data_IF_356981060098
#
_entry.id   IF_356981060098
#
_cell.length_a   1.000
_cell.length_b   1.000
_cell.length_c   1.000
_cell.angle_alpha   90.00
_cell.angle_beta   90.00
_cell.angle_gamma   90.00
#
_symmetry.space_group_name_H-M   'P 1'
#
loop_
_entity.id
_entity.type
_entity.pdbx_description
1 polymer ?
#
# COMPACT_ATOMS: atom_id res chain seq x y z
N UNK A 1 25.90 -12.26 8.02
CA UNK A 1 25.88 -11.07 6.98
C UNK A 1 27.69 -9.86 7.63
N UNK A 2 28.04 -9.36 7.13
CA UNK A 2 29.34 -8.41 7.18
C UNK A 2 27.86 -6.95 7.17
N UNK A 3 28.33 -6.29 8.56
CA UNK A 3 27.32 -5.08 8.86
C UNK A 3 27.40 -4.06 7.60
N UNK A 4 28.15 -3.77 6.77
CA UNK A 4 28.06 -3.56 5.67
C UNK A 4 26.38 -3.75 4.88
N UNK A 5 26.83 -4.87 4.35
CA UNK A 5 25.97 -5.35 3.91
C UNK A 5 24.56 -5.52 4.60
N UNK A 6 24.24 -5.78 5.81
CA UNK A 6 23.21 -5.42 6.31
C UNK A 6 22.45 -4.10 6.18
N UNK A 7 23.42 -2.95 6.40
CA UNK A 7 23.28 -1.52 6.57
C UNK A 7 22.60 -0.95 5.25
N UNK A 8 23.29 -1.69 3.96
CA UNK A 8 23.11 -1.37 2.78
C UNK A 8 21.37 -2.09 2.63
N UNK A 9 21.17 -3.35 2.87
CA UNK A 9 19.86 -3.99 2.52
C UNK A 9 18.75 -3.09 3.42
N UNK A 10 19.05 -2.50 4.60
CA UNK A 10 18.21 -1.71 5.26
C UNK A 10 17.72 -0.57 4.36
N UNK A 11 18.43 0.26 3.61
CA UNK A 11 19.09 0.96 3.10
C UNK A 11 17.94 1.30 2.10
N UNK A 12 18.07 0.09 1.17
CA UNK A 12 17.56 -0.26 0.32
C UNK A 12 16.11 -0.27 0.49
N UNK A 13 16.20 -1.13 1.66
CA UNK A 13 14.40 -1.78 2.08
C UNK A 13 13.90 0.08 1.81
N UNK A 14 14.31 1.07 2.98
CA UNK A 14 13.96 2.29 2.73
C UNK A 14 13.58 2.98 1.47
N UNK A 15 14.46 2.46 0.67
CA UNK A 15 14.31 3.50 -0.60
C UNK A 15 13.43 3.00 -1.13
N UNK A 16 13.74 1.45 -1.43
CA UNK A 16 11.88 1.03 -1.98
C UNK A 16 10.41 1.38 -1.61
N UNK A 17 10.64 1.28 -0.12
CA UNK A 17 9.69 1.61 0.69
C UNK A 17 9.26 2.78 0.50
N UNK A 18 10.08 4.17 0.57
CA UNK A 18 9.74 5.64 -0.20
C UNK A 18 9.08 5.35 -1.32
N UNK A 19 9.92 4.58 -2.65
CA UNK A 19 8.99 4.36 -3.69
C UNK A 19 7.92 4.18 -3.80
N UNK A 20 7.63 3.30 -3.17
CA UNK A 20 6.04 2.72 -2.88
C UNK A 20 5.09 3.65 -2.57
N UNK A 21 5.47 4.55 -1.43
CA UNK A 21 4.55 6.03 -0.76
C UNK A 21 4.42 6.75 -1.95
N UNK A 22 5.94 7.13 -2.49
CA UNK A 22 5.65 7.90 -3.83
C UNK A 22 4.85 7.48 -5.14
N UNK A 23 4.74 6.11 -5.07
CA UNK A 23 4.14 5.67 -6.39
C UNK A 23 2.37 5.79 -6.30
N UNK A 24 2.32 5.01 -4.76
CA UNK A 24 0.80 4.96 -4.56
C UNK A 24 0.55 6.76 -4.07
N UNK A 25 1.12 7.32 -3.89
CA UNK A 25 0.51 8.81 -3.39
C UNK A 25 0.25 9.44 -4.94
N UNK A 26 1.34 9.58 -5.76
CA UNK A 26 0.80 9.45 -7.26
C UNK A 26 -0.42 9.31 -7.66
N UNK A 27 -0.98 7.79 -7.84
CA UNK A 27 -1.68 7.42 -8.24
C UNK A 27 -3.17 7.89 -7.44
N UNK A 28 -3.02 7.99 -6.63
CA UNK A 28 -4.48 8.09 -5.53
C UNK A 28 -4.30 9.34 -5.67
N UNK A 29 -3.39 10.45 -4.94
CA UNK A 29 -3.81 11.83 -4.36
C UNK A 29 -3.84 12.75 -5.45
N UNK A 30 -3.14 12.34 -6.80
CA UNK A 30 -2.99 12.98 -8.17
C UNK A 30 -4.04 12.35 -9.16
N UNK A 31 -3.57 11.32 -9.63
CA UNK A 31 -4.77 10.81 -11.03
C UNK A 31 -5.86 10.12 -10.35
N UNK A 32 -5.90 9.53 -8.93
CA UNK A 32 -7.54 9.15 -9.44
C UNK A 32 -8.80 10.75 -8.64
N UNK A 33 -7.60 11.20 -7.66
CA UNK A 33 -8.31 12.67 -7.37
C UNK A 33 -8.66 13.77 -8.78
N UNK A 34 -7.95 13.58 -9.40
CA UNK A 34 -8.49 14.51 -10.51
C UNK A 34 -9.48 13.93 -11.39
N UNK A 35 -9.41 12.40 -11.56
CA UNK A 35 -10.14 12.36 -12.59
C UNK A 35 -11.42 11.41 -12.13
N UNK A 36 -11.67 10.71 -10.84
CA UNK A 36 -12.87 10.23 -10.50
C UNK A 36 -13.40 10.87 -9.48
N UNK A 37 -15.32 11.01 -10.07
CA UNK A 37 -16.09 11.76 -9.90
C UNK A 37 -16.82 10.91 -8.65
N UNK A 38 -16.81 10.59 -7.21
CA UNK A 38 -17.23 9.65 -6.68
C UNK A 38 -18.94 9.65 -6.83
N UNK A 39 -19.45 8.63 -7.21
CA UNK A 39 -21.00 8.56 -7.42
C UNK A 39 -21.63 8.69 -8.62
N UNK A 40 -20.51 9.84 -9.48
CA UNK A 40 -20.86 10.15 -11.43
C UNK A 40 -20.11 9.73 -11.98
N UNK A 41 -20.77 8.46 -12.59
CA UNK A 41 -20.07 7.53 -13.90
C UNK A 41 -19.99 8.19 -15.03
N UNK A 42 -20.98 9.22 -15.20
CA UNK A 42 -20.59 9.91 -16.73
C UNK A 42 -19.98 11.08 -16.62
N UNK A 43 -19.73 11.94 -15.39
CA UNK A 43 -18.29 12.89 -15.52
C UNK A 43 -16.75 11.99 -15.46
N UNK A 44 -16.82 11.10 -14.53
CA UNK A 44 -15.55 10.59 -14.33
C UNK A 44 -15.38 9.88 -15.93
N UNK A 45 -16.52 9.27 -16.62
CA UNK A 45 -15.84 8.94 -17.86
C UNK A 45 -15.65 9.53 -18.53
N UNK A 46 -16.03 11.06 -18.73
CA UNK A 46 -15.61 12.13 -19.60
C UNK A 46 -14.32 12.45 -19.04
N UNK A 47 -13.96 12.73 -17.96
CA UNK A 47 -12.57 13.32 -17.41
C UNK A 47 -11.46 12.25 -17.69
N UNK A 48 -11.57 10.34 -18.00
CA UNK A 48 -10.70 9.45 -18.53
C UNK A 48 -10.66 9.75 -20.14
N UNK A 49 -11.77 10.08 -20.61
CA UNK A 49 -11.72 10.45 -21.80
C UNK A 49 -10.97 11.60 -22.53
N UNK A 50 -10.86 12.60 -21.85
CA UNK A 50 -10.16 13.68 -21.85
C UNK A 50 -9.01 13.92 -21.56
N UNK A 51 -8.17 12.66 -20.53
CA UNK A 51 -6.83 12.98 -19.86
C UNK A 51 -6.42 11.20 -20.04
N UNK A 52 -6.56 10.43 -20.97
CA UNK A 52 -6.36 8.93 -21.00
C UNK A 52 -5.09 8.48 -20.33
N UNK A 53 -4.05 9.62 -20.92
CA UNK A 53 -2.67 9.18 -20.40
C UNK A 53 -2.08 8.96 -19.40
N UNK A 54 -2.96 10.07 -18.26
CA UNK A 54 -2.68 10.74 -17.23
C UNK A 54 -3.54 9.05 -16.22
N UNK A 55 -4.67 9.14 -16.50
CA UNK A 55 -5.16 7.86 -16.16
C UNK A 55 -4.50 6.36 -16.27
N UNK A 56 -4.05 6.32 -17.64
CA UNK A 56 -2.88 5.02 -18.33
C UNK A 56 -1.43 5.03 -16.84
N UNK A 57 -0.98 6.38 -16.77
CA UNK A 57 0.45 6.52 -15.60
C UNK A 57 -0.17 6.39 -14.44
N UNK A 58 -1.40 6.72 -14.02
CA UNK A 58 -1.82 6.17 -12.66
C UNK A 58 -1.61 4.47 -12.28
N UNK A 59 -2.04 3.65 -13.76
CA UNK A 59 -2.24 2.17 -13.15
C UNK A 59 -0.70 2.39 -13.79
N UNK A 60 0.31 2.82 -13.99
CA UNK A 60 1.69 2.41 -14.44
C UNK A 60 2.42 2.86 -12.86
N UNK A 61 1.59 3.51 -12.42
CA UNK A 61 2.45 4.07 -11.13
C UNK A 61 1.91 2.86 -9.59
N UNK A 62 0.97 2.59 -10.13
CA UNK A 62 0.45 1.22 -9.05
C UNK A 62 1.28 0.10 -9.15
N UNK A 63 1.68 -0.51 -10.76
CA UNK A 63 2.48 -1.58 -10.79
C UNK A 63 4.12 -1.26 -10.58
N UNK A 64 4.27 0.13 -10.23
CA UNK A 64 6.06 0.31 -9.84
C UNK A 64 5.68 0.34 -8.64
N UNK A 65 4.82 0.77 -7.65
CA UNK A 65 4.43 0.65 -6.62
C UNK A 65 4.37 -0.62 -5.87
N UNK A 66 3.99 -1.65 -6.43
CA UNK A 66 3.60 -3.35 -6.41
C UNK A 66 5.65 -4.02 -6.60
N UNK A 67 5.44 -3.43 -7.34
CA UNK A 67 7.17 -4.08 -7.66
C UNK A 67 8.11 -3.67 -6.31
N UNK A 68 8.32 -2.28 -6.25
CA UNK A 68 8.95 -1.44 -4.86
C UNK A 68 8.57 -2.40 -3.69
N UNK A 69 7.44 -2.46 -3.49
CA UNK A 69 6.44 -2.89 -2.45
C UNK A 69 7.74 -4.80 -2.27
N UNK A 70 6.72 -5.48 -3.26
CA UNK A 70 8.08 -6.54 -3.42
C UNK A 70 9.38 -6.66 -2.79
N UNK A 71 9.84 -5.64 -3.46
CA UNK A 71 11.73 -5.55 -2.73
C UNK A 71 11.53 -5.44 -1.18
N UNK A 72 10.47 -4.44 -0.99
CA UNK A 72 10.60 -4.25 0.39
C UNK A 72 10.33 -5.28 1.11
N UNK A 73 9.73 -6.37 0.74
CA UNK A 73 9.32 -7.74 1.31
C UNK A 73 10.51 -7.81 1.46
N UNK A 74 11.02 -8.65 0.46
CA UNK A 74 11.94 -9.56 0.64
C UNK A 74 13.47 -8.80 1.04
N UNK A 75 13.34 -7.96 1.33
CA UNK A 75 14.68 -7.15 2.19
C UNK A 75 14.39 -7.01 3.47
N UNK A 76 12.99 -6.74 4.10
CA UNK A 76 12.87 -6.36 5.44
C UNK A 76 12.45 -8.08 5.80
N UNK A 77 11.98 -9.04 4.89
CA UNK A 77 12.23 -10.40 5.54
C UNK A 77 13.69 -11.39 5.82
N UNK A 78 14.58 -10.22 4.98
CA UNK A 78 15.82 -11.36 5.42
C UNK A 78 16.07 -10.14 6.52
N UNK A 79 16.39 -8.71 6.97
CA UNK A 79 16.68 -7.90 7.64
C UNK A 79 16.27 -8.65 9.02
N UNK A 80 14.85 -8.67 9.12
CA UNK A 80 14.24 -9.55 10.26
C UNK A 80 14.08 -10.69 10.53
N UNK A 81 14.32 -11.71 9.69
CA UNK A 81 14.79 -12.94 10.05
C UNK A 81 15.72 -13.66 11.50
N UNK A 82 16.80 -13.14 11.56
CA UNK A 82 17.54 -13.28 13.00
C UNK A 82 16.51 -13.02 13.98
N UNK A 83 16.26 -12.08 13.79
CA UNK A 83 15.08 -11.61 15.27
C UNK A 83 13.73 -12.57 15.64
N UNK A 84 13.38 -13.02 14.37
CA UNK A 84 12.30 -14.18 14.69
C UNK A 84 11.85 -14.38 13.09
N UNK A 85 12.61 -15.73 12.92
CA UNK A 85 12.31 -16.24 11.29
C UNK A 85 10.67 -16.52 10.82
N UNK A 86 10.02 -17.31 11.66
CA UNK A 86 8.27 -17.76 12.35
C UNK A 86 7.55 -16.24 11.67
N UNK A 87 7.84 -15.33 12.69
CA UNK A 87 6.91 -13.82 12.17
C UNK A 87 6.96 -13.51 10.75
N UNK A 88 8.90 -13.14 10.97
CA UNK A 88 9.09 -12.11 9.49
C UNK A 88 8.12 -12.79 8.54
N UNK A 89 8.52 -14.50 8.53
CA UNK A 89 8.16 -15.05 6.99
C UNK A 89 6.37 -14.95 6.95
N UNK A 90 6.17 -14.96 7.90
CA UNK A 90 4.45 -14.66 8.48
C UNK A 90 4.21 -13.36 7.73
N UNK A 91 4.90 -11.98 7.97
CA UNK A 91 4.63 -10.88 7.79
C UNK A 91 4.90 -10.83 6.29
N UNK A 92 6.00 -11.71 5.40
CA UNK A 92 6.04 -11.90 4.32
C UNK A 92 4.76 -12.61 3.75
N UNK A 93 4.54 -13.14 4.12
CA UNK A 93 2.98 -13.92 3.05
C UNK A 93 1.92 -12.99 3.38
N UNK A 94 1.66 -12.46 4.61
CA UNK A 94 0.99 -11.07 4.48
C UNK A 94 0.37 -10.11 3.48
N UNK A 95 1.91 -9.73 3.47
CA UNK A 95 2.31 -8.99 2.21
C UNK A 95 2.00 -9.20 0.72
N UNK A 96 2.41 -10.18 0.58
CA UNK A 96 2.23 -11.00 -1.02
C UNK A 96 0.96 -10.86 -0.96
N UNK A 97 0.22 -11.39 -0.19
CA UNK A 97 -1.27 -11.63 -0.40
C UNK A 97 -1.76 -10.17 -0.96
N UNK A 98 -1.40 -9.18 -0.17
CA UNK A 98 -2.28 -7.61 -0.24
C UNK A 98 -1.39 -7.43 -1.90
N UNK A 99 0.07 -7.74 -2.01
CA UNK A 99 0.69 -7.35 -3.41
C UNK A 99 -0.31 -8.25 -4.44
N UNK A 100 -0.64 -9.25 -3.98
CA UNK A 100 -1.69 -10.10 -5.09
C UNK A 100 -2.69 -9.97 -5.17
N UNK A 101 -3.53 -9.02 -4.23
CA UNK A 101 -4.69 -8.37 -4.47
C UNK A 101 -4.78 -7.68 -5.26
N UNK A 102 -3.74 -6.41 -5.02
CA UNK A 102 -3.60 -5.18 -5.98
C UNK A 102 -3.07 -5.13 -7.30
N UNK A 103 -2.73 -6.69 -7.56
CA UNK A 103 -2.34 -7.08 -9.02
C UNK A 103 -3.20 -7.11 -9.73
N UNK A 104 -4.42 -8.08 -8.91
CA UNK A 104 -5.69 -8.37 -9.90
C UNK A 104 -6.42 -7.43 -9.84
N UNK A 105 -6.68 -6.45 -8.63
CA UNK A 105 -7.17 -5.25 -8.60
C UNK A 105 -7.04 -4.39 -9.87
N UNK A 106 -5.74 -4.11 -10.28
CA UNK A 106 -5.63 -3.86 -11.44
C UNK A 106 -6.81 -3.86 -12.64
N UNK A 107 -6.70 -4.73 -13.06
CA UNK A 107 -7.95 -5.44 -13.81
C UNK A 107 -9.41 -4.40 -14.00
N UNK A 108 -9.81 -4.33 -12.21
CA UNK A 108 -10.58 -3.33 -12.07
C UNK A 108 -10.47 -1.86 -12.59
N UNK A 109 -9.65 -1.13 -12.62
CA UNK A 109 -8.57 0.12 -12.50
C UNK A 109 -8.73 0.17 -14.64
N UNK A 110 -7.96 -0.90 -15.27
CA UNK A 110 -8.04 -1.08 -16.47
C UNK A 110 -9.33 -1.28 -17.27
N UNK A 111 -10.32 -1.38 -16.98
CA UNK A 111 -11.80 -1.71 -17.64
C UNK A 111 -12.53 -0.05 -17.92
N UNK A 112 -12.57 0.44 -17.28
CA UNK A 112 -12.86 2.20 -17.41
C UNK A 112 -12.20 1.85 -19.43
N UNK A 113 -10.82 2.00 -19.10
CA UNK A 113 -10.54 2.44 -20.25
C UNK A 113 -10.95 1.41 -21.77
N UNK A 114 -11.06 0.16 -21.21
CA UNK A 114 -11.71 -0.85 -22.35
C UNK A 114 -13.04 -0.32 -22.71
N UNK A 115 -13.97 0.05 -21.99
CA UNK A 115 -15.21 0.27 -21.90
C UNK A 115 -15.55 1.78 -22.90
N UNK A 116 -14.69 2.85 -22.87
CA UNK A 116 -14.09 4.18 -23.29
C UNK A 116 -13.98 3.57 -24.31
N UNK A 117 -12.99 3.36 -24.74
CA UNK A 117 -11.89 2.95 -26.06
C UNK A 117 -12.51 1.76 -27.33
N UNK A 118 -14.13 1.31 -26.46
CA UNK A 118 -14.95 0.41 -27.49
C UNK A 118 -16.55 1.02 -27.18
N UNK A 119 -16.57 2.06 -27.13
CA UNK A 119 -18.29 3.01 -27.19
C UNK A 119 -18.23 3.25 -28.60
N UNK A 120 -19.09 3.71 -29.48
CA UNK A 120 -20.63 2.82 -28.51
C UNK A 120 -20.24 1.35 -29.14
N UNK A 121 -21.26 0.45 -27.91
CA UNK A 121 -20.62 -0.79 -27.49
C UNK A 121 -22.32 -1.51 -27.95
N UNK A 122 -22.38 -2.29 -29.36
CA UNK A 122 -23.43 -2.59 -29.79
C UNK A 122 -24.28 -3.52 -29.00
N UNK A 123 -25.57 -2.83 -28.64
CA UNK A 123 -26.65 -3.84 -27.68
C UNK A 123 -26.10 -3.45 -25.93
N UNK A 124 -25.63 -2.16 -26.31
CA UNK A 124 -25.08 -1.66 -24.47
C UNK A 124 -25.33 -0.47 -24.45
N UNK A 125 -26.45 0.43 -24.39
CA UNK A 125 -26.85 1.47 -24.15
C UNK A 125 -25.66 2.65 -22.61
N UNK A 126 -25.17 4.05 -23.65
CA UNK A 126 -24.35 4.47 -22.53
C UNK A 126 -24.84 5.15 -21.57
N UNK A 127 -26.02 5.07 -21.41
CA UNK A 127 -25.86 4.97 -19.66
C UNK A 127 -25.68 3.39 -18.58
N UNK A 128 -25.53 2.88 -19.43
CA UNK A 128 -24.99 1.36 -18.96
C UNK A 128 -23.25 1.12 -18.65
N UNK A 129 -22.93 1.78 -20.37
CA UNK A 129 -21.26 1.94 -19.74
C UNK A 129 -20.78 2.72 -18.69
N UNK A 130 -21.75 4.08 -18.68
CA UNK A 130 -21.08 4.84 -17.55
C UNK A 130 -21.35 4.41 -16.36
N UNK A 131 -22.79 3.42 -15.72
CA UNK A 131 -22.96 2.58 -14.84
C UNK A 131 -21.41 1.34 -14.29
N UNK A 132 -21.04 0.86 -15.55
CA UNK A 132 -20.27 0.05 -15.55
C UNK A 132 -19.00 0.41 -14.64
N UNK A 133 -18.32 1.83 -15.63
CA UNK A 133 -17.20 2.24 -15.11
C UNK A 133 -17.02 2.55 -13.50
N UNK A 134 -18.43 3.18 -13.13
CA UNK A 134 -18.57 3.76 -11.90
C UNK A 134 -18.54 2.69 -11.00
N UNK A 135 -19.11 1.11 -11.03
CA UNK A 135 -18.88 0.17 -10.40
C UNK A 135 -17.69 -0.69 -10.50
N UNK A 136 -16.97 -0.48 -11.49
CA UNK A 136 -15.84 -1.26 -11.10
C UNK A 136 -15.00 -0.12 -10.76
N UNK A 137 -14.87 0.99 -10.86
CA UNK A 137 -13.99 1.84 -9.28
C UNK A 137 -14.39 1.45 -8.48
N UNK A 138 -15.46 1.20 -8.05
CA UNK A 138 -16.13 1.18 -6.44
C UNK A 138 -15.57 -0.09 -6.46
N UNK A 139 -15.91 -1.17 -7.08
CA UNK A 139 -15.15 -2.06 -6.49
C UNK A 139 -13.29 -2.31 -6.37
N UNK A 140 -12.62 -1.86 -7.58
CA UNK A 140 -11.51 -1.29 -7.17
C UNK A 140 -11.35 -0.64 -5.93
N UNK A 141 -11.71 0.32 -5.27
CA UNK A 141 -12.25 0.84 -3.72
C UNK A 141 -11.79 -0.10 -2.73
N UNK A 142 -12.70 -1.12 -3.22
CA UNK A 142 -13.00 -2.16 -2.19
C UNK A 142 -11.73 -3.12 -2.25
N UNK A 143 -10.90 -3.54 -3.05
CA UNK A 143 -10.38 -4.59 -3.39
C UNK A 143 -8.95 -3.82 -3.06
N UNK A 144 -9.15 -2.30 -3.06
CA UNK A 144 -7.93 -2.10 -2.64
C UNK A 144 -7.96 -1.78 -1.20
N UNK A 145 -8.67 -1.67 -0.19
CA UNK A 145 -9.55 -1.62 0.97
C UNK A 145 -9.06 -3.23 1.80
N UNK A 146 -9.43 -4.01 0.76
CA UNK A 146 -9.11 -5.53 1.22
C UNK A 146 -7.36 -5.44 1.34
N UNK A 147 -7.18 -5.07 0.50
CA UNK A 147 -5.30 -5.20 0.25
C UNK A 147 -4.51 -4.46 1.54
N UNK A 148 -5.23 -3.00 1.87
CA UNK A 148 -4.96 -2.93 3.10
C UNK A 148 -5.20 -3.22 4.51
N UNK A 149 -5.85 -4.62 4.06
CA UNK A 149 -6.41 -5.48 6.16
C UNK A 149 -4.66 -6.16 5.59
N UNK A 150 -4.57 -7.13 4.94
CA UNK A 150 -3.72 -7.50 4.98
C UNK A 150 -1.99 -7.36 4.89
N UNK A 151 -2.20 -5.80 4.44
CA UNK A 151 -0.87 -4.95 4.74
C UNK A 151 -0.80 -4.00 6.06
N UNK A 152 -2.27 -4.15 7.20
CA UNK A 152 -2.32 -3.47 8.35
C UNK A 152 -1.76 -4.64 9.24
N UNK A 153 -1.86 -6.10 8.56
CA UNK A 153 -0.87 -7.49 9.79
C UNK A 153 0.28 -7.36 8.95
N UNK A 154 0.90 -6.96 8.30
CA UNK A 154 1.98 -7.30 7.66
C UNK A 154 3.01 -5.69 8.16
N UNK A 155 2.21 -4.68 9.12
CA UNK A 155 3.08 -3.44 9.59
C UNK A 155 2.84 -3.69 11.18
N UNK A 156 2.19 -4.20 11.72
CA UNK A 156 1.84 -5.08 12.46
C UNK A 156 2.95 -6.10 12.89
N UNK A 157 3.23 -6.83 12.28
CA UNK A 157 4.35 -7.98 12.55
C UNK A 157 5.36 -6.98 12.37
N UNK A 158 5.73 -5.99 11.48
CA UNK A 158 6.93 -5.35 11.09
C UNK A 158 7.89 -5.16 12.30
N UNK A 159 6.20 -4.08 13.24
CA UNK A 159 6.65 -2.84 13.49
C UNK A 159 6.77 -3.50 14.90
N UNK A 160 6.60 -4.88 15.47
CA UNK A 160 6.85 -5.38 16.44
C UNK A 160 8.00 -6.04 16.38
N UNK A 161 8.49 -6.76 15.16
CA UNK A 161 10.01 -7.43 14.86
C UNK A 161 10.93 -6.29 15.00
N UNK A 162 10.61 -4.79 14.19
CA UNK A 162 11.65 -3.57 14.56
C UNK A 162 11.80 -3.59 15.70
N UNK A 163 10.89 -3.52 17.02
CA UNK A 163 10.83 -3.42 18.18
C UNK A 163 11.96 -4.15 19.11
N UNK A 164 11.35 -5.37 18.62
CA UNK A 164 12.32 -6.46 19.56
C UNK A 164 13.27 -6.91 19.17
N UNK A 165 14.00 -6.46 17.42
CA UNK A 165 15.37 -6.78 17.20
C UNK A 165 16.18 -5.47 17.98
N UNK A 166 15.80 -4.84 18.27
CA UNK A 166 16.27 -2.95 19.52
C UNK A 166 17.46 -2.58 18.50
N UNK A 167 17.27 -2.71 17.24
CA UNK A 167 17.77 -1.85 15.62
C UNK A 167 17.15 -0.46 15.83
N UNK A 168 15.91 -0.48 15.77
CA UNK A 168 15.47 0.87 15.12
C UNK A 168 14.82 1.40 16.67
N UNK A 169 14.46 2.78 16.86
CA UNK A 169 13.53 3.63 17.88
C UNK A 169 12.44 2.62 18.04
N UNK A 170 12.06 2.59 19.31
CA UNK A 170 10.84 2.14 19.53
C UNK A 170 9.67 2.48 19.31
N UNK A 171 10.01 4.21 19.12
CA UNK A 171 8.53 4.91 18.12
C UNK A 171 8.34 4.80 17.01
N UNK A 172 9.84 4.21 16.59
CA UNK A 172 9.28 4.15 14.77
C UNK A 172 8.59 2.40 14.60
N UNK A 173 9.28 1.84 15.11
CA UNK A 173 7.88 -0.05 15.63
C UNK A 173 6.38 0.80 16.03
N UNK A 174 6.35 1.54 16.89
CA UNK A 174 4.70 1.68 17.46
C UNK A 174 4.32 2.45 16.45
N UNK A 175 4.97 3.95 15.93
CA UNK A 175 3.69 4.19 14.61
C UNK A 175 3.40 3.41 13.71
N UNK A 176 4.49 2.36 13.24
CA UNK A 176 4.15 1.24 12.02
C UNK A 176 2.87 0.58 12.75
N UNK A 177 3.05 -0.17 13.71
CA UNK A 177 2.29 -0.69 14.52
C UNK A 177 0.55 0.14 14.57
N UNK A 178 0.33 1.26 15.24
CA UNK A 178 -0.49 2.18 14.98
C UNK A 178 -1.12 1.99 13.25
N UNK A 179 -0.36 2.56 12.23
CA UNK A 179 -0.46 2.66 11.19
C UNK A 179 -1.06 1.08 10.47
N UNK A 180 -0.48 0.04 11.34
CA UNK A 180 -1.11 -1.14 10.55
C UNK A 180 -2.64 -1.67 11.22
N UNK A 181 -2.88 -1.05 12.71
CA UNK A 181 -3.98 -1.17 13.29
C UNK A 181 -4.88 -0.51 13.14
N UNK A 182 -4.57 0.67 12.17
CA UNK A 182 -5.25 1.64 11.77
C UNK A 182 -5.82 1.21 10.22
N UNK A 183 -5.31 0.76 9.60
CA UNK A 183 -5.47 -0.37 8.74
C UNK A 183 -6.31 -1.37 8.84
N UNK A 184 -5.99 -2.32 9.67
CA UNK A 184 -6.83 -3.51 9.74
C UNK A 184 -8.41 -3.28 10.35
N UNK A 185 -8.24 -2.18 10.90
CA UNK A 185 -9.75 -2.28 11.58
C UNK A 185 -10.21 -1.18 10.52
N UNK A 186 -9.72 -0.61 10.22
CA UNK A 186 -10.99 1.01 9.65
C UNK A 186 -11.93 -0.42 8.04
N UNK A 187 -10.50 -0.74 7.47
CA UNK A 187 -11.14 -1.29 6.44
C UNK A 187 -11.71 -2.83 6.69
N UNK A 188 -11.29 -3.33 7.73
CA UNK A 188 -12.27 -4.29 8.13
C UNK A 188 -13.63 -4.21 8.19
N UNK A 189 -13.64 -2.76 9.09
CA UNK A 189 -15.09 -2.15 9.71
C UNK A 189 -16.00 -1.52 8.45
N UNK A 190 -15.19 -1.34 7.23
CA UNK A 190 -15.85 -0.71 5.88
C UNK A 190 -16.39 -1.95 4.98
N UNK A 191 -15.49 -3.05 4.89
CA UNK A 191 -16.30 -4.29 4.30
C UNK A 191 -17.00 -5.28 5.31
N UNK A 192 -17.54 -5.35 6.34
CA UNK A 192 -18.52 -5.46 7.24
C UNK A 192 -20.11 -4.57 7.13
N UNK A 193 -19.07 -3.38 7.06
CA UNK A 193 -20.65 -2.12 6.83
C UNK A 193 -20.16 -1.21 6.44
N UNK A 194 -20.41 -0.86 4.79
CA UNK A 194 -20.33 0.20 4.23
C UNK A 194 -20.57 1.81 4.63
N UNK A 195 -21.83 1.67 5.64
CA UNK A 195 -22.20 2.66 6.28
C UNK A 195 -21.23 3.06 7.40
N UNK A 196 -20.84 1.72 7.87
CA UNK A 196 -19.68 2.22 9.21
C UNK A 196 -18.30 2.83 8.43
N UNK A 197 -17.83 2.55 6.94
CA UNK A 197 -17.02 2.70 6.39
C UNK A 197 -16.25 4.00 5.95
N UNK A 198 -18.04 4.75 5.78
CA UNK A 198 -18.27 6.54 5.38
C UNK A 198 -18.29 7.11 6.23
N UNK A 199 -18.66 6.70 7.72
CA UNK A 199 -18.46 7.27 9.03
C UNK A 199 -16.89 7.41 9.18
N UNK A 200 -16.14 6.64 8.75
CA UNK A 200 -14.63 6.79 9.31
C UNK A 200 -14.20 7.65 8.55
N UNK A 201 -12.89 8.87 9.18
CA UNK A 201 -12.84 9.81 8.92
C UNK A 201 -11.82 9.59 8.29
N UNK A 202 -11.52 9.97 6.85
CA UNK A 202 -10.37 10.12 5.94
C UNK A 202 -9.03 10.78 6.71
N UNK A 203 -8.99 11.55 7.39
CA UNK A 203 -8.07 11.73 8.33
C UNK A 203 -7.07 10.72 8.93
N UNK A 204 -7.61 9.65 9.35
CA UNK A 204 -7.01 8.37 9.75
C UNK A 204 -6.09 7.84 9.07
N UNK A 205 -6.03 7.94 7.56
CA UNK A 205 -5.14 7.49 6.81
C UNK A 205 -3.50 8.15 7.40
N UNK A 206 -3.52 9.12 7.87
CA UNK A 206 -2.40 9.87 8.67
C UNK A 206 -1.58 9.17 8.90
N UNK A 207 -2.11 8.50 9.54
CA UNK A 207 -1.87 7.56 11.20
C UNK A 207 -0.38 6.70 9.88
N UNK A 208 -1.49 5.59 8.99
CA UNK A 208 -0.02 4.69 8.28
C UNK A 208 0.62 5.64 7.47
N UNK A 209 0.32 6.50 6.96
CA UNK A 209 1.14 7.48 6.01
C UNK A 209 2.58 8.02 7.09
N UNK A 210 2.01 8.39 7.87
CA UNK A 210 3.41 8.68 9.08
C UNK A 210 4.14 7.70 9.55
N UNK A 211 3.19 6.43 9.81
CA UNK A 211 4.11 5.53 10.77
C UNK A 211 5.28 4.63 9.34
N UNK A 212 4.86 4.40 8.05
CA UNK A 212 5.47 3.89 7.42
C UNK A 212 5.92 5.10 6.75
N UNK A 213 6.22 6.23 6.32
CA UNK A 213 6.86 7.05 6.10
C UNK A 213 8.32 7.44 7.20
N UNK A 214 7.90 7.21 8.66
CA UNK A 214 8.52 7.33 9.26
C UNK A 214 9.51 5.99 9.25
N UNK A 215 9.51 4.99 9.34
CA UNK A 215 9.57 3.76 9.47
C UNK A 215 10.71 3.90 7.97
N UNK A 216 10.33 3.68 6.84
CA UNK A 216 11.07 4.11 5.42
C UNK A 216 12.14 5.44 5.31
N UNK A 217 11.87 6.32 5.74
CA UNK A 217 12.98 7.33 6.18
C UNK A 217 14.07 7.17 7.17
N UNK A 218 14.12 6.21 8.33
CA UNK A 218 14.58 5.81 9.47
C UNK A 218 15.57 4.40 8.88
N UNK A 219 15.29 3.66 7.41
CA UNK A 219 15.85 2.63 6.96
C UNK A 219 16.76 3.40 6.20
N UNK A 220 16.30 4.16 5.64
CA UNK A 220 16.55 5.26 4.53
C UNK A 220 18.32 5.84 5.20
N UNK A 221 17.99 6.82 5.65
CA UNK A 221 18.99 7.49 6.59
C UNK A 221 19.74 6.60 7.68
N UNK A 222 19.68 5.49 8.11
CA UNK A 222 20.13 5.66 9.52
C UNK A 222 20.70 3.93 9.24
N UNK A 223 19.82 3.22 8.63
CA UNK A 223 19.74 1.89 8.57
C UNK A 223 19.10 0.98 9.82
N UNK A 224 20.02 0.16 9.95
CA UNK A 224 19.13 -0.92 11.05
C UNK A 224 20.46 -1.50 11.73
N UNK A 225 21.17 -0.44 12.47
CA UNK A 225 22.58 -1.41 13.19
C UNK A 225 22.43 -2.29 14.23
N UNK A 226 23.29 -3.00 14.30
CA UNK A 226 23.35 -4.14 15.53
C UNK A 226 23.14 -3.44 16.93
N UNK A 227 22.04 -4.10 17.59
CA UNK A 227 22.98 -3.54 19.07
C UNK A 227 23.87 -3.72 19.52
N UNK A 228 24.68 -2.68 20.35
CA UNK A 228 25.58 -2.89 21.10
C UNK A 228 25.48 -4.13 22.07
N UNK A 229 26.73 -4.92 21.90
CA UNK A 229 27.00 -5.94 23.00
C UNK A 229 26.95 -5.59 23.89
N UNK A 230 25.88 -6.14 25.34
CA UNK A 230 25.90 -5.71 26.89
C UNK A 230 27.29 -5.75 27.03
N UNK A 231 27.78 -4.22 27.62
CA UNK A 231 29.00 -4.48 28.41
C UNK A 231 29.14 -5.64 29.55
N UNK A 232 29.62 -7.07 29.83
CA UNK A 232 30.27 -7.81 30.74
C UNK A 232 30.88 -6.98 32.00
N UNK A 233 29.93 -6.05 32.20
CA UNK A 233 30.83 -6.09 33.99
C UNK A 233 31.34 -6.84 34.60
N UNK A 234 32.67 -6.98 35.04
CA UNK A 234 33.12 -8.18 35.59
C UNK A 234 33.02 -8.60 37.48
#
# INVERSE_FOLDING_TARGET
>A
MDGKAERLQARLAGLFYIGTIGCGMFAEAVVRAALIVPGNGRETMRNIADYPWLYRAGGASDVAMLCCYLAVTALLYGLFAPTGRVLARTAALFSLTGIAVLAGNSLLHLLPLALIDGAPHPGIPMAEVQSLVRISLSLHNDLYGISLIFFGIYCLLIGWLAIRSRRLPVVVGALLMAGGAVHLIARSLALLSPAIGEAIPGQLDFVPLLGEGAFAIWLLLFGAPRPAAPEISP
#
